data_IF_502037673185
#
_entry.id   IF_502037673185
#
_cell.length_a   1.000
_cell.length_b   1.000
_cell.length_c   1.000
_cell.angle_alpha   90.00
_cell.angle_beta   90.00
_cell.angle_gamma   90.00
#
_symmetry.space_group_name_H-M   'P 1'
#
loop_
_entity.id
_entity.type
_entity.pdbx_description
1 polymer ?
#
# COMPACT_ATOMS: atom_id res chain seq x y z
N UNK A 1 3.86 -2.70 18.96
CA UNK A 1 2.45 -2.67 17.84
C UNK A 1 3.01 -2.17 16.79
N UNK A 2 3.47 -2.76 16.32
CA UNK A 2 4.03 -2.22 14.32
C UNK A 2 3.47 -3.23 13.87
N UNK A 3 2.46 -3.45 12.97
CA UNK A 3 1.48 -4.22 12.33
C UNK A 3 2.32 -3.17 10.62
N UNK A 4 2.77 -4.35 9.97
CA UNK A 4 2.93 -3.67 8.41
C UNK A 4 3.48 -2.69 7.78
N UNK A 5 5.05 -3.19 7.58
CA UNK A 5 5.85 -2.52 6.35
C UNK A 5 5.86 -3.50 5.91
N UNK A 6 5.74 -4.14 4.96
CA UNK A 6 5.90 -4.96 3.74
C UNK A 6 5.12 -4.69 2.71
N UNK A 7 5.01 -3.22 2.09
CA UNK A 7 4.45 -2.37 1.01
C UNK A 7 6.11 -2.45 0.06
N UNK A 8 5.41 -3.39 -1.17
CA UNK A 8 6.29 -2.60 -2.52
C UNK A 8 6.05 -0.82 -2.61
N UNK A 9 7.63 -0.28 -2.12
CA UNK A 9 6.95 1.33 -1.85
C UNK A 9 7.65 1.70 -3.51
N UNK A 10 7.49 1.59 -3.99
CA UNK A 10 7.65 1.87 -5.58
C UNK A 10 6.30 2.35 -6.37
N UNK A 11 5.34 2.38 -5.91
CA UNK A 11 4.00 2.91 -6.20
C UNK A 11 2.37 3.50 -5.66
N UNK A 12 2.86 4.14 -4.12
CA UNK A 12 2.02 4.80 -3.75
C UNK A 12 2.05 6.11 -4.21
N UNK A 13 1.29 7.22 -5.07
CA UNK A 13 0.82 8.13 -5.68
C UNK A 13 0.91 8.62 -4.24
N UNK A 14 1.54 9.89 -4.15
CA UNK A 14 1.10 10.67 -2.47
C UNK A 14 -0.40 11.15 -2.70
N UNK A 15 -1.13 11.01 -1.81
CA UNK A 15 -2.55 12.06 -1.29
C UNK A 15 -2.44 13.36 -1.72
N UNK A 16 -3.18 13.74 -3.09
CA UNK A 16 -2.88 15.07 -2.80
C UNK A 16 -3.61 16.19 -1.74
N UNK A 17 -3.00 16.64 -0.36
CA UNK A 17 -3.94 17.22 0.20
C UNK A 17 -4.39 18.69 -0.60
N UNK A 18 -3.60 19.21 -0.99
CA UNK A 18 -3.75 20.74 -1.49
C UNK A 18 -4.92 20.02 -2.52
N UNK A 19 -5.73 19.53 -3.47
CA UNK A 19 -6.37 18.77 -4.21
C UNK A 19 -7.67 19.01 -3.53
N UNK A 20 -7.76 17.96 -2.49
CA UNK A 20 -8.31 17.55 -1.44
C UNK A 20 -8.86 18.86 -0.81
N UNK A 21 -8.45 19.46 -0.53
CA UNK A 21 -9.01 20.89 0.00
C UNK A 21 -9.71 21.97 -0.79
N UNK A 22 -8.89 22.02 -2.03
CA UNK A 22 -9.60 22.45 -3.43
C UNK A 22 -10.95 21.81 -3.44
N UNK A 23 -11.36 20.96 -3.42
CA UNK A 23 -12.59 19.97 -3.71
C UNK A 23 -13.79 20.70 -2.55
N UNK A 24 -13.06 20.49 -1.24
CA UNK A 24 -13.72 20.58 -0.16
C UNK A 24 -14.71 21.81 -0.20
N UNK A 25 -13.60 23.00 -0.58
CA UNK A 25 -13.83 24.16 -0.25
C UNK A 25 -14.52 25.00 -1.69
N UNK A 26 -14.66 24.12 -2.75
CA UNK A 26 -15.64 24.56 -3.91
C UNK A 26 -17.37 23.92 -3.68
N UNK A 27 -17.57 23.01 -2.42
CA UNK A 27 -18.97 22.94 -1.74
C UNK A 27 -19.50 23.80 -1.52
N UNK A 28 -20.73 24.53 -1.80
CA UNK A 28 -21.60 25.90 -0.79
C UNK A 28 -22.10 25.38 0.02
N UNK A 29 -21.24 25.13 1.42
CA UNK A 29 -21.61 24.37 2.22
C UNK A 29 -23.08 25.00 2.85
N UNK A 30 -23.32 26.22 3.04
CA UNK A 30 -24.13 26.85 3.44
C UNK A 30 -25.49 26.63 2.40
N UNK A 31 -25.79 26.58 1.80
CA UNK A 31 -26.68 26.56 0.79
C UNK A 31 -27.29 24.94 0.58
N UNK A 32 -26.09 24.00 0.39
CA UNK A 32 -26.50 22.59 0.59
C UNK A 32 -26.50 22.26 1.77
N UNK A 33 -26.40 22.81 2.74
CA UNK A 33 -26.97 22.28 3.98
C UNK A 33 -28.23 22.73 4.55
N UNK A 34 -28.66 24.18 3.91
CA UNK A 34 -29.70 24.75 4.89
C UNK A 34 -31.05 24.26 4.75
N UNK A 35 -31.72 24.06 5.33
CA UNK A 35 -33.52 22.93 5.45
C UNK A 35 -32.83 21.98 5.49
N UNK A 36 -31.70 21.20 5.61
CA UNK A 36 -31.46 20.40 5.98
C UNK A 36 -31.48 19.49 7.42
N UNK A 37 -32.25 18.25 8.01
CA UNK A 37 -32.08 17.96 9.40
C UNK A 37 -30.83 17.40 9.64
N UNK A 38 -31.02 17.29 11.26
CA UNK A 38 -29.05 16.71 11.14
C UNK A 38 -28.49 15.45 10.56
N UNK A 39 -29.20 14.63 10.85
CA UNK A 39 -28.89 13.48 9.92
C UNK A 39 -28.54 13.70 8.60
N UNK A 40 -29.45 14.00 7.84
CA UNK A 40 -30.04 14.44 6.38
C UNK A 40 -28.02 15.34 5.88
N UNK A 41 -28.25 16.43 6.45
CA UNK A 41 -26.74 17.39 6.64
C UNK A 41 -25.61 16.37 6.85
N UNK A 42 -25.55 15.49 8.02
CA UNK A 42 -24.16 14.69 8.12
C UNK A 42 -24.03 14.06 6.92
N UNK A 43 -24.79 12.97 6.66
CA UNK A 43 -25.12 12.28 5.61
C UNK A 43 -24.61 12.82 4.13
N UNK A 44 -25.30 14.16 3.84
CA UNK A 44 -25.04 14.41 2.81
C UNK A 44 -23.34 15.15 2.51
N UNK A 45 -22.55 15.61 4.49
CA UNK A 45 -21.27 15.65 4.43
C UNK A 45 -20.37 14.78 4.10
N UNK A 46 -20.37 13.10 4.90
CA UNK A 46 -19.93 12.43 4.71
C UNK A 46 -19.78 12.05 3.07
N UNK A 47 -20.95 12.32 2.26
CA UNK A 47 -20.51 11.88 0.91
C UNK A 47 -19.84 12.85 0.01
N UNK A 48 -19.84 13.60 0.12
CA UNK A 48 -19.11 14.83 -0.22
C UNK A 48 -17.60 14.86 0.29
N UNK A 49 -17.19 14.58 1.13
CA UNK A 49 -16.05 14.59 1.80
C UNK A 49 -15.32 12.79 1.20
N UNK A 50 -15.86 11.86 0.88
CA UNK A 50 -15.87 11.04 0.43
C UNK A 50 -15.30 10.68 -1.00
N UNK A 51 -16.31 11.57 -1.76
CA UNK A 51 -15.94 11.97 -3.26
C UNK A 51 -14.24 12.90 -3.58
N UNK A 52 -14.43 13.58 -2.34
CA UNK A 52 -13.20 14.46 -2.09
C UNK A 52 -12.11 13.77 -1.95
N UNK A 53 -11.93 12.60 -1.21
CA UNK A 53 -10.90 11.84 -0.33
C UNK A 53 -10.56 10.53 -2.13
N UNK A 54 -11.42 10.00 -2.51
CA UNK A 54 -11.91 9.40 -3.74
C UNK A 54 -10.95 9.95 -4.91
N UNK A 55 -11.09 11.04 -5.15
CA UNK A 55 -10.28 12.09 -6.21
C UNK A 55 -8.79 12.72 -5.56
N UNK A 56 -8.71 13.32 -4.72
CA UNK A 56 -7.25 13.19 -3.83
C UNK A 56 -6.44 12.92 -3.70
N UNK A 57 -7.03 11.53 -2.93
CA UNK A 57 -6.10 10.12 -2.78
C UNK A 57 -5.97 9.59 -3.99
N UNK A 58 -5.28 9.01 -4.40
CA UNK A 58 -5.18 7.82 -4.98
C UNK A 58 -5.46 6.26 -4.43
N UNK A 59 -6.45 6.01 -4.40
CA UNK A 59 -6.94 4.61 -4.47
C UNK A 59 -6.00 3.87 -4.99
N UNK A 60 -5.04 3.29 -4.22
CA UNK A 60 -4.24 2.02 -4.99
C UNK A 60 -5.27 0.84 -4.88
N UNK A 61 -6.02 0.79 -5.96
CA UNK A 61 -7.04 0.19 -5.94
C UNK A 61 -6.32 -1.70 -6.29
N UNK A 62 -5.88 -2.40 -5.21
CA UNK A 62 -5.34 -3.61 -5.00
C UNK A 62 -5.97 -4.24 -6.31
N UNK A 63 -6.04 -4.14 -7.39
CA UNK A 63 -6.44 -4.74 -8.24
C UNK A 63 -5.97 -5.93 -8.02
N UNK A 64 -6.52 -6.75 -7.47
CA UNK A 64 -6.22 -8.58 -7.71
C UNK A 64 -5.49 -9.22 -8.46
N UNK A 65 -5.82 -8.43 -9.87
CA UNK A 65 -4.91 -8.70 -10.89
C UNK A 65 -3.83 -8.04 -11.12
N UNK A 66 -2.93 -7.39 -10.18
CA UNK A 66 -1.58 -7.55 -10.13
C UNK A 66 -0.84 -8.89 -9.69
N UNK A 67 -1.03 -9.67 -10.70
CA UNK A 67 -0.48 -11.45 -10.46
C UNK A 67 1.07 -11.11 -9.76
N UNK A 68 1.72 -12.04 -9.86
CA UNK A 68 2.77 -12.33 -8.65
C UNK A 68 4.13 -11.46 -9.56
N UNK A 69 4.51 -10.53 -8.74
CA UNK A 69 5.81 -9.28 -9.25
C UNK A 69 6.68 -10.35 -10.37
N UNK A 70 7.11 -9.14 -11.34
CA UNK A 70 7.78 -9.99 -12.33
C UNK A 70 9.11 -10.62 -11.45
N UNK A 71 9.57 -10.05 -10.31
CA UNK A 71 11.10 -9.76 -9.73
C UNK A 71 10.87 -11.28 -8.64
N UNK A 72 9.63 -11.68 -8.47
CA UNK A 72 8.97 -12.88 -7.51
C UNK A 72 9.57 -13.93 -8.08
N UNK A 73 10.11 -14.68 -7.83
CA UNK A 73 10.85 -16.56 -8.15
C UNK A 73 9.55 -16.82 -7.03
N UNK A 74 9.99 -18.17 -7.23
CA UNK A 74 9.31 -19.51 -6.28
C UNK A 74 9.98 -19.24 -5.43
N UNK A 75 11.35 -19.82 -5.23
CA UNK A 75 12.09 -20.05 -3.86
C UNK A 75 12.21 -18.75 -2.77
N UNK A 76 12.21 -17.28 -3.49
CA UNK A 76 11.61 -16.05 -2.71
C UNK A 76 9.85 -16.18 -2.08
N UNK A 77 9.54 -16.73 -2.52
CA UNK A 77 8.37 -16.81 -2.69
C UNK A 77 7.68 -17.70 -0.95
N UNK A 78 8.54 -18.81 -1.32
CA UNK A 78 8.42 -20.24 -0.17
C UNK A 78 9.30 -19.13 0.92
N UNK A 79 10.31 -18.58 0.96
CA UNK A 79 11.10 -17.80 2.01
C UNK A 79 10.00 -16.69 2.87
N UNK A 80 9.58 -15.95 1.71
CA UNK A 80 8.48 -14.96 2.86
C UNK A 80 7.41 -15.94 3.68
N UNK A 81 6.71 -17.26 3.18
CA UNK A 81 6.06 -17.65 3.76
C UNK A 81 6.63 -18.70 4.83
N UNK A 82 7.68 -18.76 5.06
CA UNK A 82 8.75 -19.19 6.05
C UNK A 82 8.78 -18.09 6.97
N UNK A 83 8.90 -16.90 6.46
CA UNK A 83 9.05 -15.87 7.28
C UNK A 83 7.73 -15.56 8.48
N UNK A 84 6.63 -15.70 7.52
CA UNK A 84 5.44 -15.21 8.53
C UNK A 84 5.12 -16.69 9.39
N UNK A 85 5.76 -17.96 9.00
CA UNK A 85 5.52 -18.84 10.12
C UNK A 85 6.42 -18.18 11.17
N UNK A 86 7.79 -18.16 11.45
CA UNK A 86 8.30 -17.40 12.37
C UNK A 86 7.64 -16.55 13.04
N UNK A 87 7.18 -15.16 12.19
CA UNK A 87 6.47 -14.36 13.13
C UNK A 87 4.86 -14.85 13.96
N UNK A 88 4.42 -15.56 13.53
CA UNK A 88 3.60 -16.64 14.01
C UNK A 88 3.80 -17.41 15.57
N UNK A 89 4.84 -17.69 14.74
CA UNK A 89 5.64 -18.28 16.30
C UNK A 89 6.61 -17.72 17.26
N UNK A 90 7.02 -16.36 17.26
CA UNK A 90 7.36 -15.15 18.05
C UNK A 90 6.12 -14.84 18.00
N UNK A 91 5.63 -14.39 17.78
CA UNK A 91 3.82 -13.95 18.39
C UNK A 91 3.17 -14.76 19.31
N UNK A 92 3.80 -16.04 19.55
CA UNK A 92 2.98 -17.32 20.31
C UNK A 92 4.13 -17.47 21.59
N UNK A 93 5.42 -16.34 21.70
CA UNK A 93 6.25 -16.70 22.38
C UNK A 93 7.46 -18.15 22.00
N UNK A 94 6.95 -19.16 21.00
CA UNK A 94 8.00 -19.60 20.63
C UNK A 94 9.12 -19.97 19.52
N UNK A 95 9.02 -18.61 19.23
CA UNK A 95 10.52 -18.38 18.82
C UNK A 95 11.07 -17.26 19.33
N UNK A 96 12.46 -16.81 19.32
CA UNK A 96 12.83 -15.54 19.87
C UNK A 96 12.53 -14.19 19.01
N UNK A 97 12.65 -13.22 19.13
CA UNK A 97 12.72 -11.70 19.09
C UNK A 97 13.99 -11.57 17.36
N UNK A 98 15.12 -12.31 17.86
CA UNK A 98 16.24 -12.40 16.80
C UNK A 98 15.78 -13.24 15.31
N UNK A 99 15.42 -14.51 15.76
CA UNK A 99 14.83 -15.25 14.49
C UNK A 99 14.38 -14.96 13.83
N UNK A 100 13.51 -13.81 14.25
CA UNK A 100 12.50 -12.96 13.34
C UNK A 100 12.89 -11.64 12.95
N UNK A 101 13.96 -10.94 13.31
CA UNK A 101 14.23 -10.35 12.82
C UNK A 101 15.65 -10.35 11.91
N UNK A 102 16.19 -11.91 12.26
CA UNK A 102 17.27 -12.58 10.79
C UNK A 102 16.58 -12.76 9.72
N UNK A 103 15.60 -13.54 9.92
CA UNK A 103 14.56 -13.87 8.66
C UNK A 103 13.97 -12.83 7.91
N UNK A 104 13.43 -11.42 8.45
CA UNK A 104 12.71 -10.41 8.22
C UNK A 104 14.09 -9.99 7.10
N UNK A 105 15.13 -9.37 7.66
CA UNK A 105 16.52 -9.17 7.28
C UNK A 105 16.79 -9.68 6.04
N UNK A 106 16.97 -11.22 5.71
CA UNK A 106 17.50 -12.28 5.02
C UNK A 106 16.35 -11.77 3.55
N UNK A 107 15.17 -11.96 3.90
CA UNK A 107 13.69 -11.36 3.03
C UNK A 107 13.94 -10.41 2.23
N UNK A 108 14.32 -9.13 3.47
CA UNK A 108 14.15 -7.85 2.79
C UNK A 108 15.83 -7.15 1.52
N UNK A 109 16.74 -8.45 1.63
CA UNK A 109 17.76 -8.24 1.17
C UNK A 109 17.65 -8.88 -0.40
N UNK A 110 17.08 -10.52 -0.42
CA UNK A 110 16.16 -10.94 -1.01
C UNK A 110 15.41 -10.36 -2.17
N UNK A 111 14.69 -9.70 -1.72
CA UNK A 111 13.71 -8.92 -2.36
C UNK A 111 14.64 -7.75 -3.75
N UNK A 112 15.34 -7.18 -2.49
CA UNK A 112 16.33 -5.81 -3.26
C UNK A 112 16.98 -6.43 -4.37
N UNK A 113 17.55 -8.00 -4.06
CA UNK A 113 18.79 -8.49 -5.21
C UNK A 113 17.82 -8.77 -6.90
N UNK A 114 16.58 -9.58 -6.26
CA UNK A 114 15.44 -9.97 -7.16
C UNK A 114 15.26 -8.72 -8.05
N UNK A 115 14.77 -7.31 -7.18
CA UNK A 115 14.28 -6.07 -7.67
C UNK A 115 15.58 -5.73 -8.89
N UNK A 116 16.50 -5.82 -8.12
CA UNK A 116 17.85 -4.83 -9.34
C UNK A 116 17.85 -6.07 -10.30
N UNK A 117 17.64 -7.23 -10.31
CA UNK A 117 18.75 -8.55 -11.32
C UNK A 117 17.32 -8.00 -12.33
N UNK A 118 16.10 -7.85 -11.95
CA UNK A 118 14.77 -7.47 -12.96
C UNK A 118 15.02 -5.94 -13.84
N UNK A 119 15.52 -5.32 -13.32
CA UNK A 119 15.75 -3.76 -13.30
C UNK A 119 17.07 -3.77 -14.46
N UNK A 120 18.38 -4.85 -14.27
CA UNK A 120 19.43 -4.88 -15.19
C UNK A 120 18.79 -5.28 -16.53
N UNK A 121 18.16 -6.40 -16.20
CA UNK A 121 17.57 -7.20 -17.22
C UNK A 121 17.04 -6.99 -18.07
N UNK A 122 15.91 -5.72 -17.92
CA UNK A 122 15.51 -4.63 -18.79
C UNK A 122 16.42 -3.51 -19.36
N UNK A 123 16.74 -3.04 -18.75
CA UNK A 123 18.00 -2.05 -19.16
C UNK A 123 18.53 -2.89 -20.30
N UNK A 124 19.38 -3.53 -20.05
CA UNK A 124 19.60 -4.61 -21.54
C UNK A 124 19.05 -4.87 -22.55
N UNK A 125 17.65 -5.10 -22.37
CA UNK A 125 16.96 -5.87 -23.69
C UNK A 125 16.59 -4.43 -24.03
N UNK A 126 16.46 -3.08 -23.96
CA UNK A 126 16.20 -2.08 -24.52
C UNK A 126 17.63 -1.51 -25.46
N UNK A 127 18.74 -2.12 -25.19
CA UNK A 127 19.77 -1.77 -25.99
C UNK A 127 20.38 -2.89 -27.17
N UNK A 128 19.95 -3.53 -27.55
CA UNK A 128 19.88 -5.01 -28.13
C UNK A 128 18.53 -5.20 -28.89
N UNK A 129 17.92 -3.75 -29.06
CA UNK A 129 17.06 -3.56 -29.91
C UNK A 129 17.27 -2.23 -30.66
#
# INVERSE_FOLDING_TARGET
>A
MEELELTDNTFQARADFGLFRRLVDRVPWEAVLKGKGVQEGWTFFKKEILKAQEQAVPMCQKTSRQGRPAWLNRELWLELRGKRRIYDLWKKGQATQEDYKDVKRFCREQIRRAEAQLELNLATAVKDN
#
